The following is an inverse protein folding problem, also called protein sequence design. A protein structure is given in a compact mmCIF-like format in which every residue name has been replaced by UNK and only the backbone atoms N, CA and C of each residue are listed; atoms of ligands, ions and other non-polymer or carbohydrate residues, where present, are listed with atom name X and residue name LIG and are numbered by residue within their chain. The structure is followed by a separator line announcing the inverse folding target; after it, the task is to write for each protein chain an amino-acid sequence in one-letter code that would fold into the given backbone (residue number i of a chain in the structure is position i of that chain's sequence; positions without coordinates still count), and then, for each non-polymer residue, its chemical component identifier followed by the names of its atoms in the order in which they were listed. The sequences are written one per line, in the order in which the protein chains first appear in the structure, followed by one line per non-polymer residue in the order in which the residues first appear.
data_IF_031064037476
#
_entry.id   IF_031064037476
#
_cell.length_a   1.000
_cell.length_b   1.000
_cell.length_c   1.000
_cell.angle_alpha   90.00
_cell.angle_beta   90.00
_cell.angle_gamma   90.00
#
_symmetry.space_group_name_H-M   'P 1'
#
loop_
_entity.id
_entity.type
_entity.pdbx_description
1 polymer ?
#
# COMPACT_ATOMS: atom_id res chain seq x y z
N UNK A 1 -11.86 17.52 13.72
CA UNK A 1 -11.62 16.32 13.92
C UNK A 1 -12.68 15.25 14.43
N UNK A 2 -13.75 13.99 13.79
CA UNK A 2 -14.32 13.40 14.38
C UNK A 2 -14.04 12.13 14.33
N UNK A 3 -13.55 10.86 15.18
CA UNK A 3 -13.44 9.87 15.43
C UNK A 3 -14.44 9.01 15.62
N UNK A 4 -14.97 7.81 15.42
CA UNK A 4 -16.07 6.61 15.00
C UNK A 4 -15.52 5.38 14.99
N UNK A 5 -16.54 4.37 15.42
CA UNK A 5 -15.82 3.27 15.36
C UNK A 5 -17.31 2.16 14.71
N UNK A 6 -17.18 1.39 13.47
CA UNK A 6 -17.36 1.06 12.61
C UNK A 6 -17.43 -0.63 12.39
N UNK A 7 -18.65 -1.38 12.99
CA UNK A 7 -18.64 -2.75 13.17
C UNK A 7 -19.76 -3.68 11.97
N UNK A 8 -18.94 -4.27 11.30
CA UNK A 8 -19.70 -4.95 9.87
C UNK A 8 -18.80 -6.11 9.51
N UNK A 9 -19.94 -7.30 9.17
CA UNK A 9 -19.46 -9.04 8.75
C UNK A 9 -18.19 -8.96 8.23
N UNK A 10 -18.18 -7.87 6.90
CA UNK A 10 -17.08 -7.58 6.04
C UNK A 10 -16.15 -5.89 5.96
N UNK A 11 -14.88 -5.76 5.84
CA UNK A 11 -14.10 -4.67 5.69
C UNK A 11 -14.85 -3.86 5.47
N UNK A 12 -15.17 -3.87 3.33
CA UNK A 12 -16.02 -3.21 3.01
C UNK A 12 -17.16 -3.09 3.42
N UNK A 13 -18.21 -3.43 3.95
CA UNK A 13 -19.47 -2.87 4.54
C UNK A 13 -18.96 -1.85 5.53
N UNK A 14 -18.08 -2.29 6.82
CA UNK A 14 -17.94 -1.70 7.46
C UNK A 14 -17.23 0.39 7.12
N UNK A 15 -16.81 0.13 6.06
CA UNK A 15 -15.67 1.18 5.04
C UNK A 15 -17.00 1.61 4.74
N UNK A 16 -18.06 1.37 4.42
CA UNK A 16 -19.59 2.01 3.72
C UNK A 16 -20.31 2.60 4.92
N UNK A 17 -20.47 1.77 5.80
CA UNK A 17 -21.02 2.82 6.93
C UNK A 17 -20.23 3.31 8.10
N UNK A 18 -18.84 3.67 7.49
CA UNK A 18 -18.28 4.59 7.99
C UNK A 18 -18.40 6.14 7.00
N UNK A 19 -18.23 5.76 5.53
CA UNK A 19 -18.41 6.82 4.43
C UNK A 19 -19.97 7.00 4.58
N UNK A 20 -21.16 6.29 4.81
CA UNK A 20 -22.64 6.50 5.22
C UNK A 20 -22.40 7.53 5.85
N UNK A 21 -22.00 7.36 7.19
CA UNK A 21 -21.79 8.34 8.78
C UNK A 21 -21.07 9.35 8.71
N UNK A 22 -19.67 9.46 7.95
CA UNK A 22 -18.87 10.13 8.17
C UNK A 22 -18.77 11.16 6.76
N UNK A 23 -19.35 10.67 6.45
CA UNK A 23 -18.83 11.39 4.38
C UNK A 23 -17.83 10.80 3.89
N UNK A 24 -17.76 11.20 2.49
CA UNK A 24 -16.98 10.49 1.30
C UNK A 24 -15.19 10.95 2.12
N UNK A 25 -14.70 11.75 2.82
CA UNK A 25 -13.92 12.07 3.52
C UNK A 25 -13.41 11.29 4.18
N UNK A 26 -13.84 10.15 4.91
CA UNK A 26 -13.94 9.49 5.60
C UNK A 26 -12.44 8.60 5.82
N UNK A 27 -11.13 8.86 6.43
CA UNK A 27 -10.00 7.98 6.67
C UNK A 27 -10.03 7.33 7.66
N UNK A 28 -10.07 5.79 6.59
CA UNK A 28 -9.87 4.91 7.78
C UNK A 28 -8.42 4.64 8.83
N UNK A 29 -8.80 4.78 9.87
CA UNK A 29 -7.04 4.56 11.13
C UNK A 29 -6.75 2.99 11.52
N UNK A 30 -7.96 2.41 11.61
CA UNK A 30 -7.21 0.58 12.30
C UNK A 30 -8.93 0.26 11.78
N UNK A 31 -8.10 -0.72 11.51
CA UNK A 31 -9.25 -2.34 10.87
C UNK A 31 -8.77 -3.33 12.22
N UNK A 32 -9.53 -3.80 12.60
CA UNK A 32 -10.00 -5.06 13.64
C UNK A 32 -10.54 -5.98 13.00
N UNK A 33 -10.08 -7.67 12.69
CA UNK A 33 -11.05 -8.83 12.41
C UNK A 33 -11.13 -8.75 14.32
N UNK A 34 -12.60 -8.73 14.90
CA UNK A 34 -12.92 -9.19 16.11
C UNK A 34 -13.30 -10.86 15.46
N UNK A 35 -12.29 -11.88 15.64
CA UNK A 35 -12.48 -13.35 15.63
C UNK A 35 -12.94 -13.70 16.64
N UNK A 36 -14.27 -14.55 16.16
CA UNK A 36 -14.86 -15.16 17.85
C UNK A 36 -13.87 -16.38 18.21
N UNK A 37 -13.22 -16.72 19.17
CA UNK A 37 -12.59 -17.72 19.77
C UNK A 37 -13.62 -18.43 20.49
N UNK A 38 -13.40 -20.09 20.46
CA UNK A 38 -13.78 -21.50 21.40
C UNK A 38 -15.01 -21.55 20.54
N UNK A 39 -15.68 -22.56 20.98
CA UNK A 39 -17.22 -23.71 20.36
C UNK A 39 -17.82 -22.54 20.03
N UNK A 40 -18.01 -21.23 19.87
CA UNK A 40 -19.39 -20.19 19.83
C UNK A 40 -19.06 -20.00 18.58
N UNK A 41 -17.97 -20.32 17.59
CA UNK A 41 -17.92 -20.09 16.27
C UNK A 41 -18.31 -20.86 15.36
N UNK A 42 -18.90 -22.12 15.76
CA UNK A 42 -19.79 -22.09 15.05
C UNK A 42 -21.52 -21.69 15.02
N UNK A 43 -21.78 -20.71 15.72
CA UNK A 43 -22.81 -20.08 15.57
C UNK A 43 -22.76 -18.75 15.33
N UNK A 44 -21.71 -18.20 15.41
CA UNK A 44 -21.38 -16.72 15.06
C UNK A 44 -20.45 -16.63 14.26
N UNK A 45 -20.82 -15.63 13.00
CA UNK A 45 -19.90 -15.31 12.42
C UNK A 45 -18.47 -14.41 12.42
N UNK A 46 -17.34 -14.20 12.22
CA UNK A 46 -16.39 -13.29 12.38
C UNK A 46 -16.94 -11.80 12.36
N UNK A 47 -16.72 -10.43 12.40
CA UNK A 47 -16.31 -9.52 12.44
C UNK A 47 -15.89 -8.22 12.25
N UNK A 48 -15.67 -7.45 11.85
CA UNK A 48 -14.72 -6.11 11.61
C UNK A 48 -14.97 -4.83 11.75
N UNK A 49 -14.04 -4.65 13.30
CA UNK A 49 -14.33 -3.38 13.32
C UNK A 49 -13.28 -2.62 12.88
N UNK A 50 -14.13 -1.13 12.09
CA UNK A 50 -13.05 -0.21 10.74
C UNK A 50 -13.16 1.03 12.03
N UNK A 51 -12.06 1.13 12.52
CA UNK A 51 -12.14 3.01 12.83
C UNK A 51 -12.34 3.85 11.91
N UNK A 52 -13.12 5.04 11.66
CA UNK A 52 -12.19 6.28 10.86
C UNK A 52 -12.66 7.45 11.59
N UNK A 53 -11.94 8.06 10.99
CA UNK A 53 -11.65 9.53 11.14
C UNK A 53 -12.42 10.66 10.05
N UNK A 54 -12.89 11.67 10.30
CA UNK A 54 -13.22 12.64 9.49
C UNK A 54 -12.23 14.29 9.90
N UNK A 55 -11.00 14.30 9.26
CA UNK A 55 -10.36 15.01 8.92
C UNK A 55 -11.08 16.50 8.03
N UNK A 56 -11.37 17.64 8.90
CA UNK A 56 -11.82 18.94 7.49
C UNK A 56 -9.81 19.16 7.07
N UNK A 57 -9.76 19.31 6.00
CA UNK A 57 -8.43 18.87 5.11
C UNK A 57 -7.28 20.29 5.23
N UNK A 58 -6.47 20.67 6.10
CA UNK A 58 -5.31 21.16 5.38
C UNK A 58 -4.52 20.53 5.10
N UNK A 59 -4.21 19.47 5.96
CA UNK A 59 -2.58 19.12 5.74
C UNK A 59 -2.10 17.60 5.16
N UNK A 60 -2.96 16.76 4.63
CA UNK A 60 -2.91 15.09 4.29
C UNK A 60 -2.99 14.96 2.80
N UNK A 61 -3.39 15.89 1.93
CA UNK A 61 -2.98 15.62 0.53
C UNK A 61 -1.90 15.39 -0.19
N UNK A 62 -0.83 15.51 0.68
CA UNK A 62 0.49 15.33 -0.16
C UNK A 62 1.35 13.31 0.03
N UNK A 63 0.87 12.83 0.69
CA UNK A 63 1.65 11.54 0.51
C UNK A 63 0.51 10.34 0.59
N UNK A 64 -0.50 10.24 0.14
CA UNK A 64 -1.22 8.87 0.04
C UNK A 64 -1.74 8.61 -1.83
N UNK A 65 -0.39 9.36 -2.59
CA UNK A 65 -0.75 9.07 -4.13
C UNK A 65 0.16 7.93 -4.71
N UNK A 66 0.24 7.17 -3.89
CA UNK A 66 1.53 6.19 -4.11
C UNK A 66 0.92 5.05 -3.54
N UNK A 67 0.21 4.42 -3.19
CA UNK A 67 -0.12 3.06 -3.89
C UNK A 67 -1.67 2.55 -4.33
N UNK A 68 -1.53 1.39 -5.32
CA UNK A 68 -2.38 0.30 -5.60
C UNK A 68 -4.23 0.79 -5.81
N UNK A 69 -3.72 0.74 -7.23
CA UNK A 69 -5.41 0.19 -8.08
C UNK A 69 -4.97 -0.84 -8.18
N UNK A 70 -5.91 -1.98 -7.60
CA UNK A 70 -6.07 -3.12 -8.46
C UNK A 70 -6.89 -3.13 -9.56
N UNK A 71 -6.64 -3.17 -10.43
CA UNK A 71 -7.41 -3.27 -12.20
C UNK A 71 -7.90 -4.40 -11.87
N UNK A 72 -9.35 -4.46 -12.02
CA UNK A 72 -10.31 -5.93 -12.65
C UNK A 72 -9.80 -6.42 -13.80
N UNK A 73 -9.76 -7.41 -14.05
CA UNK A 73 -9.83 -8.14 -15.70
C UNK A 73 -11.15 -7.41 -16.40
N UNK A 74 -11.08 -6.71 -17.15
CA UNK A 74 -12.18 -6.77 -18.03
C UNK A 74 -11.77 -7.09 -20.02
N UNK A 75 -12.53 -8.33 -19.52
CA UNK A 75 -12.43 -9.25 -20.65
C UNK A 75 -13.07 -7.85 -22.10
N UNK A 76 -12.95 -7.81 -23.40
CA UNK A 76 -13.93 -7.16 -24.32
C UNK A 76 -13.09 -6.32 -25.13
N UNK A 77 -12.94 -6.88 -26.53
CA UNK A 77 -12.54 -6.38 -27.94
C UNK A 77 -11.75 -6.37 -28.45
N UNK A 78 -11.25 -6.98 -29.14
CA UNK A 78 -10.87 -6.37 -31.05
C UNK A 78 -9.22 -5.99 -30.79
N UNK A 79 -8.75 -7.16 -31.58
CA UNK A 79 -7.21 -7.40 -31.80
C UNK A 79 -7.11 -6.32 -32.66
N UNK A 80 -5.98 -5.35 -32.83
CA UNK A 80 -4.84 -4.68 -33.99
C UNK A 80 -3.78 -5.13 -33.71
N UNK A 81 -2.89 -5.55 -34.18
CA UNK A 81 -1.83 -5.73 -34.57
C UNK A 81 -1.08 -4.41 -34.97
N UNK A 82 -0.18 -4.04 -33.86
CA UNK A 82 0.77 -3.07 -34.21
C UNK A 82 1.52 -2.77 -32.88
N UNK A 83 2.77 -4.15 -33.30
CA UNK A 83 4.00 -4.43 -32.35
C UNK A 83 4.72 -2.80 -32.71
N UNK A 84 4.44 -3.03 -31.51
CA UNK A 84 6.29 -1.87 -31.38
C UNK A 84 6.28 -1.00 -29.95
N UNK A 85 6.52 -1.45 -29.28
CA UNK A 85 7.07 -0.77 -27.71
C UNK A 85 7.51 -2.05 -26.72
N UNK A 86 8.55 -2.59 -26.98
CA UNK A 86 8.80 -3.60 -25.97
C UNK A 86 9.28 -2.63 -24.21
N UNK A 87 8.96 -3.23 -23.45
CA UNK A 87 8.52 -2.63 -21.85
C UNK A 87 10.01 -2.79 -21.81
N UNK A 88 11.24 -2.03 -21.00
CA UNK A 88 12.30 -2.19 -20.83
C UNK A 88 12.88 -2.46 -19.53
N UNK A 89 11.96 -3.03 -18.54
CA UNK A 89 12.12 -2.49 -17.33
C UNK A 89 13.06 -3.54 -16.23
N UNK A 90 13.84 -4.55 -17.39
CA UNK A 90 14.63 -5.33 -17.27
C UNK A 90 15.72 -4.45 -16.63
N UNK A 91 16.32 -3.73 -17.78
CA UNK A 91 17.49 -3.12 -18.13
C UNK A 91 17.96 -2.09 -16.86
N UNK A 92 17.38 -1.50 -16.45
CA UNK A 92 17.73 -0.57 -15.18
C UNK A 92 17.94 -0.86 -14.04
N UNK A 93 17.42 -1.79 -13.44
CA UNK A 93 17.66 -2.79 -12.24
C UNK A 93 19.55 -2.87 -12.30
N UNK A 94 19.98 -3.65 -13.58
CA UNK A 94 21.41 -3.87 -13.79
C UNK A 94 22.36 -2.42 -14.08
N UNK A 95 21.59 -1.32 -14.62
CA UNK A 95 23.00 -0.23 -14.58
C UNK A 95 22.59 0.23 -13.17
N UNK A 96 21.78 0.00 -12.32
CA UNK A 96 21.49 0.44 -10.64
C UNK A 96 22.42 -0.29 -10.19
N UNK A 97 22.93 -1.58 -10.14
CA UNK A 97 24.02 -2.62 -9.69
C UNK A 97 25.64 -2.44 -10.09
N UNK A 98 25.35 -1.59 -11.22
CA UNK A 98 26.44 -1.01 -12.10
C UNK A 98 27.58 -0.18 -10.90
N UNK A 99 26.13 0.73 -10.68
CA UNK A 99 26.49 2.36 -9.95
C UNK A 99 26.82 1.96 -8.65
N UNK A 100 26.15 1.02 -8.31
CA UNK A 100 26.37 0.64 -6.50
C UNK A 100 27.51 0.17 -6.41
N UNK A 101 27.86 -0.71 -7.04
CA UNK A 101 29.20 -1.59 -7.14
C UNK A 101 30.09 -0.39 -7.30
N UNK A 102 30.27 0.49 -8.21
CA UNK A 102 31.04 1.55 -8.53
C UNK A 102 31.55 2.25 -7.24
N UNK A 103 30.24 3.15 -6.53
CA UNK A 103 30.36 3.45 -5.28
C UNK A 103 30.79 2.78 -4.20
N UNK A 104 30.72 1.65 -4.11
CA UNK A 104 31.29 0.56 -3.05
C UNK A 104 32.80 0.27 -3.09
N UNK A 105 33.21 0.11 -4.43
CA UNK A 105 34.84 0.18 -4.48
C UNK A 105 35.63 1.71 -4.30
N UNK A 106 35.06 2.68 -4.72
CA UNK A 106 35.18 4.16 -4.19
C UNK A 106 35.56 4.30 -2.97
N UNK A 107 34.63 3.66 -2.23
CA UNK A 107 34.47 3.96 -0.68
C UNK A 107 35.65 3.10 -0.03
N UNK A 108 35.66 1.74 -0.47
CA UNK A 108 36.67 1.01 0.37
C UNK A 108 37.69 1.17 -0.33
N UNK A 109 37.98 2.13 -1.28
CA UNK A 109 39.47 2.45 -1.76
C UNK A 109 39.93 3.73 -0.88
N UNK A 110 38.98 4.90 -0.51
CA UNK A 110 39.08 5.62 0.55
C UNK A 110 39.65 5.04 1.86
N UNK A 111 38.69 4.14 2.17
CA UNK A 111 38.77 3.30 3.74
C UNK A 111 40.31 2.62 3.43
N UNK A 112 40.43 2.01 2.78
CA UNK A 112 42.39 0.87 2.71
C UNK A 112 43.04 2.54 2.58
N UNK A 113 42.76 3.38 1.80
CA UNK A 113 44.19 4.13 1.37
C UNK A 113 44.32 5.47 2.74
N UNK A 114 42.85 5.05 3.65
CA UNK A 114 43.28 6.02 5.17
C UNK A 114 43.83 4.83 5.86
N UNK A 115 43.80 3.45 5.72
CA UNK A 115 44.44 2.86 6.64
C UNK A 115 46.23 2.51 6.39
N UNK A 116 47.17 3.37 6.56
CA UNK A 116 48.50 2.69 5.89
C UNK A 116 49.30 2.55 7.83
N UNK A 117 50.35 2.26 7.66
CA UNK A 117 49.88 1.09 9.08
C UNK A 117 51.26 2.24 10.21
N UNK A 118 51.44 2.25 10.97
CA UNK A 118 52.41 2.37 12.18
C UNK A 118 52.68 1.07 12.97
#
# INVERSE_FOLDING_TARGET
MIVKKFQAPTETEAILKAKDELGSNAVVLNVKTLKQRGIFRLFRKDVVEVTAALEENEFISNMNAAKHQPASPKAGSTFTAVVDEKLDVMNDSAVIEEKLDSLHNMLSQQMNKGGAPS
#
